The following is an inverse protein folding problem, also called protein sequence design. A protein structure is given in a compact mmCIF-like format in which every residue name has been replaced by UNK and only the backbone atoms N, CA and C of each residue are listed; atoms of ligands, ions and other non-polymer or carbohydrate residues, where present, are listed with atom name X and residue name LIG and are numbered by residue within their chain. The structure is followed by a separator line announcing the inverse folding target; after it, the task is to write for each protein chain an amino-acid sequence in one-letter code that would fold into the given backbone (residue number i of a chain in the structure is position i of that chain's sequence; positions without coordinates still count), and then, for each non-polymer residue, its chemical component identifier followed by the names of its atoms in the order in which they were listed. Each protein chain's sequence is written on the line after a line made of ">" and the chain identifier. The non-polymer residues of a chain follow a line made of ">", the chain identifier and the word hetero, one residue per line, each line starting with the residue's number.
data_IF_194855733307
#
_entry.id   IF_194855733307
#
_cell.length_a   1.000
_cell.length_b   1.000
_cell.length_c   1.000
_cell.angle_alpha   90.00
_cell.angle_beta   90.00
_cell.angle_gamma   90.00
#
_symmetry.space_group_name_H-M   'P 1'
#
loop_
_entity.id
_entity.type
_entity.pdbx_description
1 polymer ?
#
# COMPACT_ATOMS: atom_id res chain seq x y z
N UNK A 1 -7.08 5.17 10.79
CA UNK A 1 -6.84 4.05 10.35
C UNK A 1 -5.48 4.48 9.45
N UNK A 2 -5.76 5.59 8.70
CA UNK A 2 -4.61 6.00 7.66
C UNK A 2 -3.30 6.35 8.30
N UNK A 3 -3.30 6.67 9.63
CA UNK A 3 -1.95 7.21 10.58
C UNK A 3 -1.52 6.19 11.07
N UNK A 4 -1.90 5.07 11.32
CA UNK A 4 -1.34 3.64 11.80
C UNK A 4 -0.84 2.84 10.55
N UNK A 5 -1.07 2.99 9.57
CA UNK A 5 -0.66 2.61 7.96
C UNK A 5 0.90 3.43 7.63
N UNK A 6 0.84 5.02 7.81
CA UNK A 6 1.68 5.44 7.36
C UNK A 6 2.80 5.41 9.27
N UNK A 7 2.76 5.36 10.29
CA UNK A 7 3.62 4.52 11.34
C UNK A 7 3.93 3.11 10.56
N UNK A 8 3.50 2.53 10.50
CA UNK A 8 3.71 1.13 9.97
C UNK A 8 4.91 1.07 8.75
N UNK A 9 4.51 2.18 7.50
CA UNK A 9 5.35 2.27 6.88
C UNK A 9 6.73 2.94 7.53
N UNK A 10 6.36 4.00 8.30
CA UNK A 10 7.90 4.85 8.97
C UNK A 10 8.67 3.39 9.25
N UNK A 11 7.97 2.62 9.98
CA UNK A 11 8.75 1.76 10.98
C UNK A 11 9.39 0.74 9.71
N UNK A 12 8.43 0.08 9.26
CA UNK A 12 9.29 -0.56 7.47
C UNK A 12 10.73 0.22 6.95
N UNK A 13 10.18 1.23 6.76
CA UNK A 13 11.68 2.54 6.31
C UNK A 13 12.82 1.86 6.85
N UNK A 14 12.82 2.54 7.85
CA UNK A 14 13.62 2.28 9.51
C UNK A 14 14.36 0.87 9.33
N UNK A 15 13.45 -0.32 9.42
CA UNK A 15 13.73 -1.68 9.36
C UNK A 15 14.78 -1.76 7.67
N UNK A 16 14.34 -1.19 6.91
CA UNK A 16 15.31 -1.75 5.46
C UNK A 16 16.35 -0.46 5.47
N UNK A 17 16.60 0.55 6.18
CA UNK A 17 17.57 1.52 5.96
C UNK A 17 18.46 1.14 6.83
N UNK A 18 17.85 0.63 7.99
CA UNK A 18 19.48 -0.28 9.10
C UNK A 18 19.60 -1.64 9.05
N UNK A 19 19.33 -2.68 8.47
CA UNK A 19 19.02 -3.48 8.04
C UNK A 19 20.77 -4.27 7.73
N UNK A 20 21.71 -4.60 8.48
CA UNK A 20 22.84 -4.98 7.51
C UNK A 20 23.34 -6.40 7.17
N UNK A 21 22.41 -7.50 6.89
CA UNK A 21 21.95 -8.66 5.65
C UNK A 21 21.49 -8.36 4.42
N UNK A 22 21.47 -6.86 3.93
CA UNK A 22 21.09 -6.49 2.77
C UNK A 22 22.03 -5.76 2.13
N UNK A 23 22.56 -6.03 0.71
CA UNK A 23 23.21 -4.74 -0.04
C UNK A 23 22.37 -3.57 -0.67
N UNK A 24 23.05 -2.89 -0.83
CA UNK A 24 22.75 -1.71 -1.74
C UNK A 24 21.30 -1.87 -2.53
N UNK A 25 21.87 -2.90 -3.70
CA UNK A 25 21.09 -3.25 -4.74
C UNK A 25 19.68 -3.49 -3.99
N UNK A 26 19.84 -4.59 -2.80
CA UNK A 26 18.43 -5.40 -2.90
C UNK A 26 17.69 -4.17 -1.50
N UNK A 27 18.49 -3.55 -0.87
CA UNK A 27 17.66 -2.61 0.01
C UNK A 27 17.28 -1.50 -0.65
N UNK A 28 17.54 -0.89 -2.71
CA UNK A 28 16.92 -0.27 -2.96
C UNK A 28 15.73 -0.14 -3.68
N UNK A 29 15.45 -1.76 -4.27
CA UNK A 29 14.89 -2.31 -4.88
C UNK A 29 13.19 -2.74 -3.91
N UNK A 30 14.09 -2.73 -2.17
CA UNK A 30 12.99 -3.12 -1.45
C UNK A 30 12.21 -1.58 -0.96
N UNK A 31 12.89 -0.54 -0.82
CA UNK A 31 12.47 0.84 -0.48
C UNK A 31 11.49 1.28 -1.84
N UNK A 32 11.50 1.17 -3.03
CA UNK A 32 10.90 1.09 -4.16
C UNK A 32 9.73 0.29 -3.89
N UNK A 33 9.55 -0.93 -3.95
CA UNK A 33 8.84 -1.68 -3.58
C UNK A 33 7.61 -1.16 -2.30
N UNK A 34 8.37 -0.61 -1.35
CA UNK A 34 7.50 -0.38 -0.30
C UNK A 34 6.92 0.80 -0.69
N UNK A 35 7.45 2.10 -1.54
CA UNK A 35 7.01 3.32 -1.99
C UNK A 35 6.26 2.81 -3.02
N UNK A 36 5.85 1.77 -3.75
CA UNK A 36 4.69 1.20 -4.65
C UNK A 36 3.46 0.77 -4.11
N UNK A 37 3.69 0.36 -2.61
CA UNK A 37 2.53 -0.23 -1.69
C UNK A 37 1.37 0.87 -2.02
N UNK A 38 -0.01 0.61 -2.85
CA UNK A 38 -1.39 1.37 -2.79
C UNK A 38 -2.00 0.42 -1.50
N UNK A 39 -2.56 1.22 -1.02
CA UNK A 39 -3.52 1.39 0.36
C UNK A 39 -4.92 1.51 -0.05
N UNK A 40 -5.81 0.38 -0.11
CA UNK A 40 -7.06 0.66 0.10
C UNK A 40 -7.63 0.29 1.50
N UNK A 41 -8.78 1.17 2.04
CA UNK A 41 -9.17 0.62 3.24
C UNK A 41 -10.91 0.92 2.98
N UNK A 42 -11.68 0.26 3.29
CA UNK A 42 -12.93 -0.02 3.56
C UNK A 42 -13.51 -0.19 2.01
N UNK A 43 -14.33 0.39 1.68
CA UNK A 43 -14.94 0.67 0.07
C UNK A 43 -13.83 1.25 -1.13
N UNK A 44 -13.49 0.38 -2.16
CA UNK A 44 -13.52 1.23 -3.66
C UNK A 44 -14.56 2.54 -3.53
N UNK A 45 -13.67 3.88 -4.18
CA UNK A 45 -14.64 4.82 -4.15
C UNK A 45 -15.77 4.58 -5.15
N UNK A 46 -15.71 3.84 -6.56
CA UNK A 46 -16.33 3.13 -7.30
C UNK A 46 -17.97 2.72 -6.85
N UNK A 47 -17.92 1.99 -5.20
CA UNK A 47 -19.11 1.07 -4.89
C UNK A 47 -19.61 2.64 -4.59
N UNK A 48 -19.65 3.40 -4.38
CA UNK A 48 -20.67 4.45 -4.04
C UNK A 48 -21.52 4.93 -5.13
N UNK A 49 -21.35 4.16 -6.69
CA UNK A 49 -21.82 4.80 -7.41
C UNK A 49 -22.89 3.55 -7.63
N UNK A 50 -24.04 4.36 -7.58
CA UNK A 50 -25.22 3.40 -7.98
C UNK A 50 -25.34 2.47 -9.43
N UNK A 51 -25.19 3.39 -10.09
CA UNK A 51 -25.33 3.06 -11.68
C UNK A 51 -24.43 1.75 -11.89
N UNK A 52 -22.90 2.19 -11.65
CA UNK A 52 -21.87 1.05 -11.45
C UNK A 52 -22.19 -0.88 -10.81
N UNK A 53 -22.83 -0.17 -9.89
CA UNK A 53 -23.31 -1.43 -8.99
C UNK A 53 -24.59 -1.95 -9.54
N UNK A 54 -25.66 -1.07 -10.24
CA UNK A 54 -26.91 -1.96 -11.26
C UNK A 54 -26.18 -2.38 -12.27
N UNK A 55 -25.12 -2.18 -13.07
CA UNK A 55 -25.04 -2.43 -14.23
C UNK A 55 -24.18 -3.58 -13.71
N UNK A 56 -23.31 -4.52 -12.59
CA UNK A 56 -22.61 -4.80 -12.81
C UNK A 56 -23.70 -6.46 -12.23
N UNK A 57 -24.51 -5.92 -11.59
CA UNK A 57 -25.54 -6.95 -10.91
C UNK A 57 -26.68 -7.20 -11.94
N UNK A 58 -26.44 -6.88 -13.02
CA UNK A 58 -27.67 -7.00 -14.24
C UNK A 58 -27.38 -7.84 -15.14
N UNK A 59 -27.04 -8.96 -15.14
CA UNK A 59 -26.42 -9.84 -15.88
C UNK A 59 -26.26 -9.54 -17.29
#
# INVERSE_FOLDING_TARGET
>A
VSDMIENIRQQLTLQIETANWVNEKERDLMMKRLNSIEVLIGFPDWYKNETVIKTAYKG
#
